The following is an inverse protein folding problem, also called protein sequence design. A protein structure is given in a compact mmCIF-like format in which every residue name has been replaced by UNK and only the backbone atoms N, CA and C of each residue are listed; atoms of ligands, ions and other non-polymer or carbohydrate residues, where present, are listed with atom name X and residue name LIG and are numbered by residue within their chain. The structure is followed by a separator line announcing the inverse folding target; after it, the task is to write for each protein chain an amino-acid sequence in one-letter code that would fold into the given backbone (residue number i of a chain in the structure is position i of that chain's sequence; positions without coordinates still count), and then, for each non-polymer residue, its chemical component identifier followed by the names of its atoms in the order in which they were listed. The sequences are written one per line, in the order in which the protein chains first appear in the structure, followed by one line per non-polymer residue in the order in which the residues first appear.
data_IF_328421998259
#
_entry.id   IF_328421998259
#
_cell.length_a   1.000
_cell.length_b   1.000
_cell.length_c   1.000
_cell.angle_alpha   90.00
_cell.angle_beta   90.00
_cell.angle_gamma   90.00
#
_symmetry.space_group_name_H-M   'P 1'
#
loop_
_entity.id
_entity.type
_entity.pdbx_description
1 polymer ?
#
# COMPACT_ATOMS: atom_id res chain seq x y z
N UNK A 1 27.78 2.29 -32.60
CA UNK A 1 27.37 1.83 -31.36
C UNK A 1 27.08 2.45 -30.63
N UNK A 2 26.99 4.04 -31.11
CA UNK A 2 25.44 4.71 -29.90
C UNK A 2 24.14 4.61 -30.19
N UNK A 3 23.17 4.04 -31.38
CA UNK A 3 22.31 3.97 -31.75
C UNK A 3 21.65 2.03 -31.20
N UNK A 4 22.72 1.66 -30.83
CA UNK A 4 22.18 0.65 -29.65
C UNK A 4 21.69 0.72 -28.29
N UNK A 5 22.70 1.79 -28.18
CA UNK A 5 23.10 1.97 -26.21
C UNK A 5 21.76 2.79 -26.36
N UNK A 6 21.29 3.82 -27.00
CA UNK A 6 20.07 4.27 -27.01
C UNK A 6 18.74 3.58 -27.02
N UNK A 7 18.45 3.10 -27.88
CA UNK A 7 17.72 2.05 -28.44
C UNK A 7 16.98 0.62 -26.69
N UNK A 8 18.46 0.07 -26.81
CA UNK A 8 18.28 -0.33 -24.96
C UNK A 8 17.98 0.52 -23.42
N UNK A 9 18.48 1.44 -24.23
CA UNK A 9 17.75 2.25 -22.63
C UNK A 9 16.81 2.77 -22.82
N UNK A 10 15.97 3.17 -23.78
CA UNK A 10 14.21 3.29 -24.30
C UNK A 10 13.98 1.83 -23.61
N UNK A 11 14.11 1.06 -24.57
CA UNK A 11 13.44 -0.32 -23.97
C UNK A 11 13.74 -0.51 -22.49
N UNK A 12 14.28 -0.18 -21.59
CA UNK A 12 14.59 -0.67 -20.01
C UNK A 12 13.70 0.07 -19.32
N UNK A 13 13.56 1.85 -19.94
CA UNK A 13 12.73 3.02 -19.21
C UNK A 13 11.07 2.49 -19.59
N UNK A 14 11.08 1.81 -21.09
CA UNK A 14 9.73 1.27 -21.35
C UNK A 14 9.22 0.44 -20.43
N UNK A 15 10.07 -0.88 -20.15
CA UNK A 15 10.00 -1.84 -19.01
C UNK A 15 9.68 -1.14 -17.61
N UNK A 16 10.36 -0.73 -17.33
CA UNK A 16 10.19 -0.19 -15.57
C UNK A 16 9.20 0.19 -15.74
N UNK A 17 8.71 1.95 -16.77
CA UNK A 17 7.74 2.05 -16.84
C UNK A 17 6.38 1.57 -16.78
N UNK A 18 6.20 0.40 -17.91
CA UNK A 18 5.41 -0.66 -17.57
C UNK A 18 5.20 -1.67 -15.88
N UNK A 19 6.21 -2.21 -15.53
CA UNK A 19 6.23 -2.68 -14.70
C UNK A 19 6.02 -1.63 -12.97
N UNK A 20 6.14 -0.52 -13.17
CA UNK A 20 5.86 0.83 -11.96
C UNK A 20 4.08 0.28 -12.33
N UNK A 21 3.49 0.79 -13.28
CA UNK A 21 1.76 1.20 -13.29
C UNK A 21 1.59 -0.38 -13.02
N UNK A 22 1.64 -1.22 -13.43
CA UNK A 22 1.20 -2.29 -13.46
C UNK A 22 1.28 -2.91 -11.68
N UNK A 23 2.38 -2.86 -11.02
CA UNK A 23 2.53 -2.42 -9.44
C UNK A 23 1.61 -1.70 -8.67
N UNK A 24 1.34 -0.54 -9.30
CA UNK A 24 0.60 0.42 -8.32
C UNK A 24 -0.96 -0.30 -8.90
N UNK A 25 -1.65 -0.73 -10.04
CA UNK A 25 -2.74 -1.39 -10.16
C UNK A 25 -3.32 -2.75 -9.63
N UNK A 26 -2.47 -3.36 -9.63
CA UNK A 26 -2.46 -4.25 -8.30
C UNK A 26 -2.30 -4.50 -6.56
N UNK A 27 -1.83 -3.44 -6.06
CA UNK A 27 -1.29 -3.53 -5.17
C UNK A 27 -2.69 -3.73 -4.52
N UNK A 28 -3.34 -2.76 -4.31
CA UNK A 28 -5.08 -2.61 -3.73
C UNK A 28 -5.61 -4.28 -3.42
N UNK A 29 -5.29 -4.64 -4.90
CA UNK A 29 -5.87 -6.16 -5.17
C UNK A 29 -5.02 -6.86 -4.20
N UNK A 30 -3.59 -6.86 -4.18
CA UNK A 30 -2.57 -7.82 -3.55
C UNK A 30 -3.10 -7.61 -1.91
N UNK A 31 -3.19 -6.55 -1.49
CA UNK A 31 -3.48 -6.23 -0.06
C UNK A 31 -4.60 -6.96 -0.12
N UNK A 32 -5.95 -6.70 -0.36
CA UNK A 32 -7.13 -6.96 -0.11
C UNK A 32 -7.10 -8.74 -0.34
N UNK A 33 -6.23 -9.41 -1.10
CA UNK A 33 -6.03 -10.65 -1.41
C UNK A 33 -5.61 -11.15 0.24
N UNK A 34 -4.65 -10.37 0.63
CA UNK A 34 -3.34 -10.15 1.77
C UNK A 34 -4.49 -10.61 2.92
N UNK A 35 -5.36 -9.57 3.08
CA UNK A 35 -6.64 -9.89 4.13
C UNK A 35 -7.33 -11.03 3.86
N UNK A 36 -7.59 -11.35 2.66
CA UNK A 36 -8.51 -12.46 2.82
C UNK A 36 -7.61 -13.65 3.66
N UNK A 37 -6.47 -13.79 3.12
CA UNK A 37 -5.53 -15.13 3.74
C UNK A 37 -4.83 -15.02 4.98
N UNK A 38 -5.07 -13.78 5.36
CA UNK A 38 -4.18 -13.06 6.40
C UNK A 38 -3.56 -14.29 7.19
N UNK A 39 -4.53 -15.05 8.08
CA UNK A 39 -4.30 -16.01 9.35
C UNK A 39 -3.65 -17.01 8.43
N UNK A 40 -3.35 -17.51 7.85
CA UNK A 40 -3.21 -18.43 6.85
C UNK A 40 -1.68 -17.81 6.78
N UNK A 41 -1.41 -16.73 6.36
CA UNK A 41 -0.04 -16.55 5.79
C UNK A 41 0.52 -15.80 7.30
N UNK A 42 0.01 -15.15 8.22
CA UNK A 42 0.74 -15.28 9.92
C UNK A 42 0.95 -16.72 10.05
N UNK A 43 0.25 -17.87 10.03
CA UNK A 43 0.60 -19.10 10.46
C UNK A 43 1.91 -19.56 9.61
N UNK A 44 2.03 -19.83 8.50
CA UNK A 44 2.76 -19.66 7.49
C UNK A 44 4.21 -19.35 8.04
N UNK A 45 4.50 -18.03 8.18
CA UNK A 45 5.63 -17.21 8.47
C UNK A 45 6.06 -17.24 9.77
N UNK A 46 5.32 -17.88 10.86
CA UNK A 46 5.56 -17.96 12.44
C UNK A 46 5.86 -19.54 12.85
N UNK A 47 5.75 -20.13 11.26
CA UNK A 47 6.26 -21.79 11.30
C UNK A 47 7.28 -21.95 10.59
N UNK A 48 7.60 -21.16 10.10
CA UNK A 48 9.17 -21.21 9.52
C UNK A 48 10.14 -21.47 10.40
N UNK A 49 11.34 -21.94 10.32
CA UNK A 49 12.73 -22.07 11.22
C UNK A 49 12.92 -20.37 10.84
N UNK A 50 13.50 -19.97 12.20
CA UNK A 50 14.26 -18.87 12.16
C UNK A 50 15.09 -18.33 10.78
N UNK A 51 15.80 -19.39 10.55
CA UNK A 51 16.82 -19.00 9.33
C UNK A 51 15.81 -18.98 7.83
N UNK A 52 14.88 -19.19 7.73
CA UNK A 52 13.68 -19.13 6.28
C UNK A 52 13.21 -17.91 6.45
N UNK A 53 12.88 -17.38 7.71
CA UNK A 53 11.81 -16.35 7.77
C UNK A 53 12.45 -15.20 7.68
N UNK A 54 12.25 -14.10 6.67
CA UNK A 54 12.97 -12.81 6.63
C UNK A 54 12.30 -11.69 8.35
N UNK A 55 14.19 -11.28 8.81
CA UNK A 55 13.63 -10.97 9.93
C UNK A 55 12.64 -9.80 10.40
N UNK A 56 12.06 -8.83 9.47
CA UNK A 56 11.30 -8.15 9.18
C UNK A 56 10.00 -8.50 9.45
N UNK A 57 9.93 -9.68 8.28
CA UNK A 57 8.44 -10.33 8.51
C UNK A 57 8.19 -11.18 10.05
N UNK A 58 9.51 -11.89 10.62
CA UNK A 58 8.99 -12.34 11.67
C UNK A 58 8.50 -11.50 12.75
N UNK A 59 9.13 -10.05 13.17
CA UNK A 59 9.25 -9.30 13.49
C UNK A 59 7.66 -8.71 13.59
N UNK A 60 7.47 -8.24 12.44
CA UNK A 60 5.97 -8.12 12.13
C UNK A 60 4.68 -9.13 12.54
N UNK A 61 4.77 -10.03 12.39
CA UNK A 61 3.72 -11.43 13.12
C UNK A 61 4.29 -11.44 14.44
N UNK A 62 5.18 -11.26 15.09
CA UNK A 62 5.71 -11.70 16.67
C UNK A 62 5.32 -10.32 17.29
N UNK A 63 5.52 -9.39 17.33
CA UNK A 63 5.15 -8.02 17.48
C UNK A 63 3.67 -7.81 18.04
N UNK A 64 2.84 -8.67 16.86
CA UNK A 64 1.44 -8.64 16.93
C UNK A 64 1.23 -9.59 18.40
N UNK A 65 0.85 -9.13 19.44
CA UNK A 65 0.34 -10.11 20.83
C UNK A 65 -1.08 -9.99 20.36
N UNK A 66 -1.60 -9.61 19.42
CA UNK A 66 -2.91 -9.49 20.32
C UNK A 66 -4.10 -9.85 18.90
N UNK A 67 -3.09 -10.11 17.83
CA UNK A 67 -3.47 -10.78 16.47
C UNK A 67 -4.13 -9.72 15.70
N UNK A 68 -4.12 -8.43 16.02
CA UNK A 68 -4.79 -7.69 15.38
C UNK A 68 -4.11 -6.51 15.01
N UNK A 69 -2.33 -6.37 15.15
CA UNK A 69 -2.03 -5.17 14.37
C UNK A 69 -1.73 -5.57 13.07
N UNK A 70 -0.99 -6.53 12.64
CA UNK A 70 -0.74 -6.92 11.54
C UNK A 70 -1.98 -6.55 10.61
N UNK A 71 -3.31 -7.20 10.95
CA UNK A 71 -4.17 -7.02 10.19
C UNK A 71 -5.15 -5.73 9.98
N UNK A 72 -4.77 -4.78 11.15
CA UNK A 72 -5.40 -3.53 11.36
C UNK A 72 -4.21 -2.56 10.20
N UNK A 73 -3.25 -3.22 9.70
CA UNK A 73 -2.27 -2.35 9.06
C UNK A 73 -2.47 -2.56 7.61
N UNK A 74 -2.85 -3.48 7.49
CA UNK A 74 -3.43 -3.90 5.93
C UNK A 74 -4.96 -3.96 6.02
N UNK A 75 -5.57 -3.52 6.33
CA UNK A 75 -6.92 -2.26 6.49
C UNK A 75 -7.11 -1.12 6.38
N UNK A 76 -5.78 -0.66 6.96
CA UNK A 76 -4.67 0.38 6.88
C UNK A 76 -4.41 0.74 5.49
N UNK A 77 -4.28 0.01 4.58
CA UNK A 77 -3.39 0.00 3.42
C UNK A 77 -4.55 -0.15 2.35
N UNK A 78 -5.62 -0.61 2.74
CA UNK A 78 -6.54 -0.80 1.57
C UNK A 78 -7.44 0.71 1.63
N UNK A 79 -7.22 1.43 2.88
CA UNK A 79 -7.44 3.00 2.83
C UNK A 79 -6.59 3.83 1.57
N UNK A 80 -5.83 2.89 1.01
CA UNK A 80 -5.04 3.65 -0.44
C UNK A 80 -5.95 3.81 -1.85
N UNK A 81 -7.53 3.10 -1.53
CA UNK A 81 -8.61 3.28 -2.78
C UNK A 81 -8.26 4.97 -3.44
N UNK A 82 -7.87 5.98 -2.45
CA UNK A 82 -7.68 7.68 -3.21
C UNK A 82 -6.85 7.72 -4.75
N UNK A 83 -5.73 7.19 -3.78
CA UNK A 83 -4.36 6.95 -4.51
C UNK A 83 -4.16 6.28 -6.24
N UNK A 84 -4.94 5.21 -5.54
CA UNK A 84 -5.13 3.92 -6.20
C UNK A 84 -6.60 4.73 -7.68
N UNK A 85 -7.37 5.00 -7.46
CA UNK A 85 -8.58 5.95 -8.21
C UNK A 85 -7.61 7.39 -8.63
N UNK A 86 -6.76 7.95 -8.57
CA UNK A 86 -6.26 9.29 -9.15
C UNK A 86 -5.47 8.62 -9.61
N UNK A 87 -4.52 7.25 -9.48
CA UNK A 87 -3.55 6.62 -10.15
C UNK A 87 -4.33 6.15 -12.29
N UNK A 88 -5.06 5.78 -11.57
CA UNK A 88 -6.19 4.87 -12.85
C UNK A 88 -6.41 6.20 -13.56
N UNK A 89 -6.77 7.44 -13.04
CA UNK A 89 -7.22 8.75 -14.22
C UNK A 89 -6.24 9.21 -14.92
N UNK A 90 -4.89 9.19 -14.17
CA UNK A 90 -3.57 9.98 -14.12
C UNK A 90 -3.05 8.79 -16.02
N UNK A 91 -3.79 7.40 -15.92
CA UNK A 91 -3.16 6.86 -16.65
C UNK A 91 -4.05 6.72 -17.93
N UNK A 92 -4.79 7.33 -18.39
CA UNK A 92 -5.60 7.50 -19.20
C UNK A 92 -4.89 8.14 -20.45
N UNK A 93 -5.27 7.66 -21.93
CA UNK A 93 -4.30 7.28 -23.18
C UNK A 93 -4.23 9.27 -23.21
N UNK A 94 -5.61 9.84 -22.77
CA UNK A 94 -5.06 11.52 -22.69
C UNK A 94 -5.87 11.65 -22.00
N UNK A 95 -4.77 13.21 -21.08
CA UNK A 95 -5.18 13.59 -19.67
C UNK A 95 -4.91 15.23 -20.29
N UNK A 96 -5.35 16.04 -20.23
CA UNK A 96 -5.03 17.48 -20.08
C UNK A 96 -4.64 17.86 -18.87
N UNK A 97 -3.62 19.09 -18.94
CA UNK A 97 -3.01 20.06 -17.79
C UNK A 97 -3.72 20.21 -16.87
N UNK A 98 -4.69 20.67 -17.18
CA UNK A 98 -6.19 20.97 -16.22
C UNK A 98 -6.76 19.76 -15.52
N UNK A 99 -7.12 19.08 -16.52
CA UNK A 99 -7.60 17.41 -16.04
C UNK A 99 -6.56 17.01 -14.90
N UNK A 100 -4.96 16.72 -15.05
CA UNK A 100 -3.92 16.94 -13.94
C UNK A 100 -4.30 17.28 -12.54
N UNK A 101 -4.27 19.02 -13.14
CA UNK A 101 -4.53 19.85 -11.81
C UNK A 101 -5.29 19.12 -10.96
N UNK A 102 -6.76 18.95 -11.29
CA UNK A 102 -7.93 18.67 -10.41
C UNK A 102 -7.66 17.24 -10.41
N UNK A 103 -7.38 16.15 -11.01
CA UNK A 103 -6.85 15.17 -10.29
C UNK A 103 -5.82 15.21 -9.17
N UNK A 104 -5.31 15.68 -9.11
CA UNK A 104 -3.74 16.32 -7.93
C UNK A 104 -4.79 16.75 -7.12
N UNK A 105 -5.33 17.75 -7.40
CA UNK A 105 -6.15 18.90 -6.26
C UNK A 105 -6.94 17.96 -5.56
N UNK A 106 -7.84 17.22 -6.22
CA UNK A 106 -9.17 15.71 -5.67
C UNK A 106 -8.29 15.17 -4.47
N UNK A 107 -7.14 14.26 -5.04
CA UNK A 107 -6.40 14.03 -3.99
C UNK A 107 -6.22 14.00 -3.17
N UNK A 108 -5.43 15.37 -3.03
CA UNK A 108 -4.85 16.10 -1.75
C UNK A 108 -5.88 16.38 -0.87
N UNK A 109 -7.19 17.05 -1.77
CA UNK A 109 -8.23 17.33 -0.48
C UNK A 109 -8.89 16.18 0.07
N UNK A 110 -8.85 15.02 -0.75
CA UNK A 110 -9.63 13.69 0.49
C UNK A 110 -8.43 12.95 1.12
N UNK A 111 -7.24 13.16 0.96
CA UNK A 111 -5.72 12.92 1.93
C UNK A 111 -5.98 13.97 3.04
N UNK A 112 -6.06 14.77 3.18
CA UNK A 112 -6.48 15.56 4.24
C UNK A 112 -7.53 15.83 5.04
N UNK A 113 -8.95 15.39 4.09
CA UNK A 113 -10.27 15.13 5.09
C UNK A 113 -10.11 14.13 5.70
N UNK A 114 -9.39 12.86 5.02
CA UNK A 114 -9.26 11.50 5.93
C UNK A 114 -8.66 11.89 7.05
N UNK A 115 -7.32 12.36 6.66
CA UNK A 115 -6.44 12.99 8.25
C UNK A 115 -7.29 14.01 9.24
N UNK A 116 -7.97 14.98 8.65
CA UNK A 116 -9.01 15.59 9.52
C UNK A 116 -9.96 14.71 10.55
N UNK A 117 -10.47 13.95 9.60
CA UNK A 117 -11.17 12.67 10.22
C UNK A 117 -11.23 11.45 11.06
N UNK A 118 -9.88 11.66 11.17
CA UNK A 118 -9.11 10.34 12.25
C UNK A 118 -10.29 9.40 11.45
N UNK A 119 -10.04 8.65 9.78
CA UNK A 119 -10.95 8.24 9.78
C UNK A 119 -10.14 6.94 9.08
N UNK A 120 -9.99 6.31 9.95
CA UNK A 120 -9.15 4.67 9.81
C UNK A 120 -10.44 3.33 9.17
N UNK A 121 -11.66 3.81 9.30
CA UNK A 121 -12.93 3.12 8.81
C UNK A 121 -13.10 1.84 9.61
N UNK A 122 -14.34 1.34 9.75
CA UNK A 122 -15.13 1.00 10.91
C UNK A 122 -13.90 -0.38 11.69
N UNK A 123 -14.05 -1.14 10.89
CA UNK A 123 -12.69 -2.11 10.81
C UNK A 123 -11.88 -2.12 11.69
N UNK A 124 -10.49 -0.89 11.33
CA UNK A 124 -10.00 -0.65 12.22
C UNK A 124 -10.08 0.24 13.41
N UNK A 125 -10.84 0.97 13.29
CA UNK A 125 -11.69 1.15 14.81
C UNK A 125 -12.45 -0.01 15.60
N UNK A 126 -13.38 -1.37 14.89
CA UNK A 126 -13.35 -2.42 15.69
C UNK A 126 -12.49 -2.90 16.39
N UNK A 127 -11.40 -2.61 15.69
CA UNK A 127 -9.66 -3.54 15.96
C UNK A 127 -9.15 -2.36 16.98
N UNK A 128 -9.45 -1.39 17.04
CA UNK A 128 -8.46 -0.27 17.66
C UNK A 128 -8.85 -0.02 19.12
N UNK A 129 -9.98 -0.39 19.07
CA UNK A 129 -10.94 -0.56 20.62
C UNK A 129 -9.60 -1.58 21.34
N UNK A 130 -9.46 -2.78 20.63
CA UNK A 130 -8.48 -3.66 21.15
C UNK A 130 -6.98 -3.56 21.16
N UNK A 131 -7.05 -2.43 20.08
CA UNK A 131 -5.11 -1.94 19.57
C UNK A 131 -4.95 -1.10 19.93
N UNK A 132 -4.13 -0.57 20.72
CA UNK A 132 -3.25 0.85 21.23
C UNK A 132 -2.52 1.88 19.85
N UNK A 133 -3.07 1.19 18.57
CA UNK A 133 -2.75 2.38 17.49
C UNK A 133 -3.19 3.79 17.62
N UNK A 134 -2.89 4.61 18.70
CA UNK A 134 -3.39 5.23 19.30
C UNK A 134 -3.27 6.72 18.08
N UNK A 135 -2.35 7.00 17.19
CA UNK A 135 -2.00 8.19 16.65
C UNK A 135 -1.27 7.55 15.28
N UNK A 136 -1.38 8.59 14.01
CA UNK A 136 -0.62 8.51 12.95
C UNK A 136 0.92 8.78 13.15
N UNK A 137 1.37 9.02 14.60
CA UNK A 137 2.16 9.05 15.02
C UNK A 137 3.38 7.40 15.30
N UNK A 138 2.16 6.56 15.58
CA UNK A 138 2.36 5.36 15.54
C UNK A 138 3.26 4.45 14.41
N UNK A 139 2.46 5.10 13.30
CA UNK A 139 3.06 4.49 12.20
C UNK A 139 4.73 5.20 11.50
N UNK A 140 4.83 6.54 12.34
CA UNK A 140 6.27 7.24 12.26
C UNK A 140 6.85 6.71 12.79
N UNK A 141 7.05 5.44 13.58
CA UNK A 141 7.96 4.77 14.22
C UNK A 141 8.30 3.63 13.12
N UNK A 142 7.51 3.34 12.35
CA UNK A 142 7.76 1.77 11.27
C UNK A 142 8.19 2.41 9.85
N UNK A 143 8.54 3.67 9.58
CA UNK A 143 8.72 3.48 8.75
C UNK A 143 10.26 5.02 8.87
#
# INVERSE_FOLDING_TARGET
KEGESSKRAINISTVILKHIRLRWLSLLRSIERLISIHTIVKSYFLNLTNDECPELLLEFFTSDKSNEFSECTLYFLTKLTEVQNANLLLQRDYTTGVSIYNIITNLLRNLKNRLQDDFFGYKVAELHENCSIRRADDFKKII
#
